data_IF_403501316413
#
_entry.id   IF_403501316413
#
_cell.length_a   1.000
_cell.length_b   1.000
_cell.length_c   1.000
_cell.angle_alpha   90.00
_cell.angle_beta   90.00
_cell.angle_gamma   90.00
#
_symmetry.space_group_name_H-M   'P 1'
#
loop_
_entity.id
_entity.type
_entity.pdbx_description
1 polymer ?
#
# COMPACT_ATOMS: atom_id res chain seq x y z
N UNK A 1 -14.40 -0.73 -1.83
CA UNK A 1 -15.05 -1.04 -3.04
C UNK A 1 -13.46 -1.28 -4.14
N UNK A 2 -12.83 -0.27 -3.96
CA UNK A 2 -11.39 0.06 -5.18
C UNK A 2 -10.44 -1.23 -4.65
N UNK A 3 -10.12 -1.96 -3.45
CA UNK A 3 -9.05 -3.09 -3.59
C UNK A 3 -9.78 -4.19 -3.98
N UNK A 4 -10.35 -4.70 -3.60
CA UNK A 4 -11.49 -5.96 -3.76
C UNK A 4 -11.89 -5.66 -5.50
N UNK A 5 -12.03 -4.60 -5.93
CA UNK A 5 -12.06 -4.64 -7.72
C UNK A 5 -10.50 -5.09 -8.58
N UNK A 6 -9.11 -4.53 -7.85
CA UNK A 6 -8.01 -4.62 -8.36
C UNK A 6 -7.54 -5.85 -8.14
N UNK A 7 -8.00 -6.25 -7.49
CA UNK A 7 -7.82 -7.83 -6.72
C UNK A 7 -8.72 -8.99 -7.49
N UNK A 8 -9.85 -8.51 -8.04
CA UNK A 8 -10.38 -9.06 -8.57
C UNK A 8 -9.83 -9.69 -10.60
N UNK A 9 -9.30 -8.07 -10.81
CA UNK A 9 -8.69 -7.68 -11.82
C UNK A 9 -7.17 -7.46 -11.70
N UNK A 10 -6.37 -8.56 -11.50
CA UNK A 10 -5.04 -7.78 -11.76
C UNK A 10 -4.47 -6.83 -12.78
N UNK A 11 -4.91 -6.81 -13.56
CA UNK A 11 -4.66 -5.82 -14.99
C UNK A 11 -4.59 -4.68 -14.70
N UNK A 12 -5.43 -4.35 -13.51
CA UNK A 12 -5.64 -3.18 -13.16
C UNK A 12 -4.62 -2.67 -12.35
N UNK A 13 -4.23 -3.57 -11.78
CA UNK A 13 -2.55 -2.63 -11.01
C UNK A 13 -1.54 -2.20 -12.05
N UNK A 14 -1.18 -2.34 -13.45
CA UNK A 14 -0.74 -2.02 -14.34
C UNK A 14 -1.01 -0.73 -14.52
N UNK A 15 -2.43 -0.45 -14.63
CA UNK A 15 -3.16 0.75 -14.89
C UNK A 15 -2.58 1.90 -13.75
N UNK A 16 -2.94 1.46 -12.38
CA UNK A 16 -2.76 2.69 -11.39
C UNK A 16 -1.19 3.14 -11.19
N UNK A 17 -1.28 4.44 -11.16
CA UNK A 17 0.13 5.04 -11.17
C UNK A 17 0.38 5.76 -12.83
N UNK A 18 0.12 5.57 -14.08
CA UNK A 18 -0.40 6.00 -15.35
C UNK A 18 -1.00 7.50 -15.17
N UNK A 19 -0.29 8.29 -16.18
CA UNK A 19 -1.37 9.77 -16.16
C UNK A 19 -2.93 9.73 -15.89
N UNK A 20 -3.52 10.12 -15.09
CA UNK A 20 -5.17 10.88 -15.06
C UNK A 20 -6.06 10.39 -16.34
N UNK A 21 -6.78 9.24 -16.35
CA UNK A 21 -7.60 9.33 -17.64
C UNK A 21 -8.43 10.46 -17.55
N UNK A 22 -8.81 11.28 -18.12
CA UNK A 22 -9.33 12.55 -18.59
C UNK A 22 -10.82 12.27 -19.00
N UNK A 23 -11.00 10.86 -18.81
CA UNK A 23 -12.89 10.62 -19.49
C UNK A 23 -13.71 10.94 -18.15
N UNK A 24 -14.84 10.58 -18.51
CA UNK A 24 -15.94 11.06 -17.13
C UNK A 24 -15.73 10.22 -16.24
N UNK A 25 -15.00 8.90 -16.25
CA UNK A 25 -15.15 8.18 -15.41
C UNK A 25 -14.02 8.57 -14.64
N UNK A 26 -12.84 8.75 -14.96
CA UNK A 26 -11.49 9.36 -14.57
C UNK A 26 -11.59 10.77 -13.71
N UNK A 27 -12.23 11.91 -14.50
CA UNK A 27 -12.27 12.42 -13.82
C UNK A 27 -13.47 12.93 -12.58
N UNK A 28 -14.50 12.09 -12.48
CA UNK A 28 -15.03 11.64 -10.98
C UNK A 28 -14.19 10.89 -10.22
N UNK A 29 -13.59 10.45 -10.39
CA UNK A 29 -12.49 9.50 -9.43
C UNK A 29 -11.36 10.51 -8.62
N UNK A 30 -11.45 11.11 -9.70
CA UNK A 30 -10.18 12.48 -9.29
C UNK A 30 -10.78 13.48 -7.86
N UNK A 31 -12.01 13.60 -9.12
CA UNK A 31 -12.71 14.90 -7.68
C UNK A 31 -13.65 14.30 -6.61
N UNK A 32 -14.09 13.30 -6.50
CA UNK A 32 -14.89 12.92 -5.43
C UNK A 32 -13.69 13.31 -3.97
N UNK A 33 -11.99 12.62 -4.35
CA UNK A 33 -11.36 12.69 -2.98
C UNK A 33 -11.41 14.37 -2.83
N UNK A 34 -10.83 15.64 -4.08
CA UNK A 34 -10.93 16.75 -3.75
C UNK A 34 -11.92 17.30 -3.27
N UNK A 35 -13.03 17.22 -3.60
CA UNK A 35 -14.40 17.86 -3.14
C UNK A 35 -15.02 16.87 -1.48
N UNK A 36 -14.28 16.30 -0.93
CA UNK A 36 -14.27 15.64 0.54
C UNK A 36 -13.61 16.41 1.61
N UNK A 37 -12.59 17.44 0.60
CA UNK A 37 -12.00 18.27 1.32
C UNK A 37 -12.01 19.32 1.12
N UNK A 38 -13.14 19.74 0.58
CA UNK A 38 -13.04 21.24 -0.01
C UNK A 38 -13.27 21.99 1.28
N UNK A 39 -12.92 23.17 1.00
CA UNK A 39 -13.35 24.33 2.25
C UNK A 39 -12.15 24.02 3.61
N UNK A 40 -11.69 22.65 3.91
CA UNK A 40 -10.85 22.21 4.91
C UNK A 40 -9.21 23.06 5.47
N UNK A 41 -9.24 23.24 3.87
CA UNK A 41 -7.61 24.00 3.74
C UNK A 41 -7.43 24.75 2.52
N UNK A 42 -6.47 25.41 2.03
CA UNK A 42 -5.84 25.72 0.60
C UNK A 42 -5.31 24.30 -0.25
N UNK A 43 -6.31 24.77 -1.53
CA UNK A 43 -5.71 23.40 -2.63
C UNK A 43 -5.12 22.73 -3.32
N UNK A 44 -3.68 23.43 -2.25
CA UNK A 44 -2.45 22.64 -2.73
C UNK A 44 -2.06 21.97 -1.61
N UNK A 45 -2.38 22.21 -0.52
CA UNK A 45 -2.43 20.90 0.87
C UNK A 45 -3.28 19.69 0.18
N UNK A 46 -4.92 20.61 0.01
CA UNK A 46 -5.82 19.41 -0.57
C UNK A 46 -5.34 18.43 -1.47
N UNK A 47 -4.34 18.77 -2.73
CA UNK A 47 -3.56 17.86 -3.55
C UNK A 47 -2.95 17.12 -3.02
N UNK A 48 -1.85 17.41 -2.26
CA UNK A 48 -0.91 16.85 -1.54
C UNK A 48 -1.87 15.83 -0.55
N UNK A 49 -2.63 15.69 0.35
CA UNK A 49 -3.05 14.93 0.71
C UNK A 49 -3.87 13.82 -0.15
N UNK A 50 -4.91 14.13 -1.17
CA UNK A 50 -4.90 13.02 -2.19
C UNK A 50 -3.80 12.09 -2.65
N UNK A 51 -2.73 12.69 -3.42
CA UNK A 51 -1.88 12.06 -3.48
C UNK A 51 -0.81 11.27 -2.78
N UNK A 52 -0.92 11.74 -1.23
CA UNK A 52 -0.69 10.57 -0.41
C UNK A 52 -1.13 9.44 0.09
N UNK A 53 -2.25 9.63 -0.25
CA UNK A 53 -3.48 8.54 0.35
C UNK A 53 -3.44 7.36 -1.15
N UNK A 54 -3.41 8.13 -2.49
CA UNK A 54 -3.36 7.57 -3.46
C UNK A 54 -2.45 6.66 -3.43
N UNK A 55 -1.28 7.12 -3.27
CA UNK A 55 0.10 7.02 -3.36
C UNK A 55 0.59 5.31 -2.77
N UNK A 56 0.11 5.60 -1.11
CA UNK A 56 -0.16 4.55 0.02
C UNK A 56 -1.10 3.38 -1.00
N UNK A 57 -2.37 3.49 -1.54
CA UNK A 57 -3.51 2.79 -1.67
C UNK A 57 -2.27 1.88 -3.34
N UNK A 58 -2.06 2.61 -3.86
CA UNK A 58 -1.38 2.10 -5.21
C UNK A 58 -0.13 1.01 -4.44
N UNK A 59 0.76 1.67 -4.16
CA UNK A 59 1.31 0.66 -3.52
C UNK A 59 0.93 -0.27 -2.83
N UNK A 60 0.33 -0.81 -1.65
CA UNK A 60 -0.23 -1.54 -1.27
C UNK A 60 -0.96 -2.77 -2.64
N UNK A 61 -1.86 -2.32 -3.38
CA UNK A 61 -2.76 -2.63 -4.30
C UNK A 61 -1.40 -3.54 -4.97
N UNK A 62 -0.28 -3.04 -5.60
CA UNK A 62 0.43 -3.55 -6.45
C UNK A 62 1.38 -4.98 -5.49
N UNK A 63 2.06 -4.41 -4.50
CA UNK A 63 2.58 -5.33 -3.71
C UNK A 63 1.53 -7.08 -3.43
N UNK A 64 0.15 -6.68 -3.08
CA UNK A 64 -0.61 -7.38 -3.40
C UNK A 64 -0.77 -8.57 -4.40
N UNK A 65 -1.00 -7.84 -5.48
CA UNK A 65 -0.90 -8.42 -6.89
C UNK A 65 -0.25 -9.35 -7.05
N UNK A 66 1.38 -8.80 -6.90
CA UNK A 66 2.46 -9.24 -7.37
C UNK A 66 2.75 -10.34 -6.25
N UNK A 67 2.38 -10.31 -5.26
CA UNK A 67 2.32 -11.79 -4.41
C UNK A 67 1.32 -12.71 -5.38
N UNK A 68 -0.41 -12.46 -5.48
CA UNK A 68 -0.85 -13.48 -6.51
C UNK A 68 -0.12 -13.72 -7.75
N UNK A 69 0.50 -12.82 -8.07
CA UNK A 69 0.92 -13.18 -9.62
C UNK A 69 2.40 -14.31 -8.87
N UNK A 70 3.05 -14.11 -8.41
CA UNK A 70 4.16 -15.16 -7.86
C UNK A 70 3.82 -16.31 -7.35
N UNK A 71 3.02 -16.73 -6.53
CA UNK A 71 2.12 -17.74 -5.81
C UNK A 71 1.75 -18.73 -7.26
N UNK A 72 0.61 -18.02 -8.56
CA UNK A 72 0.14 -18.63 -9.34
C UNK A 72 1.47 -18.74 -10.38
N UNK A 73 2.38 -18.18 -10.82
CA UNK A 73 3.79 -18.56 -11.37
C UNK A 73 4.53 -19.73 -10.72
N UNK A 74 4.65 -19.92 -9.34
CA UNK A 74 5.73 -20.86 -8.59
C UNK A 74 4.81 -21.74 -8.23
N UNK A 75 3.51 -21.99 -7.97
CA UNK A 75 2.61 -22.31 -7.17
C UNK A 75 2.87 -22.93 -5.82
N UNK A 76 3.99 -22.01 -5.12
CA UNK A 76 4.01 -21.65 -3.71
C UNK A 76 3.09 -20.75 -3.48
N UNK A 77 2.59 -21.20 -1.75
CA UNK A 77 1.86 -20.28 -1.20
C UNK A 77 2.84 -19.30 -0.49
N UNK A 78 2.81 -18.12 0.02
CA UNK A 78 3.37 -17.51 0.62
C UNK A 78 4.14 -18.15 2.01
N UNK A 79 3.53 -18.93 2.68
CA UNK A 79 3.63 -19.76 3.40
C UNK A 79 4.77 -20.89 3.19
N UNK A 80 4.31 -21.44 2.18
CA UNK A 80 5.75 -22.38 1.47
C UNK A 80 6.96 -21.75 1.12
N UNK A 81 6.74 -20.38 0.31
CA UNK A 81 7.95 -19.69 -0.03
C UNK A 81 8.79 -19.81 0.92
N UNK A 82 7.97 -19.11 2.53
CA UNK A 82 8.87 -19.05 3.57
C UNK A 82 9.80 -20.03 4.27
N UNK A 83 8.91 -21.13 4.05
CA UNK A 83 9.27 -22.76 4.35
C UNK A 83 10.58 -22.57 3.64
N UNK A 84 10.39 -22.86 2.43
CA UNK A 84 11.67 -23.39 1.92
C UNK A 84 12.38 -22.45 1.48
N UNK A 85 12.45 -21.01 1.92
CA UNK A 85 13.76 -20.01 1.82
C UNK A 85 14.30 -19.41 3.52
N UNK A 86 13.86 -20.18 4.33
CA UNK A 86 13.62 -20.21 5.47
C UNK A 86 15.45 -20.33 6.12
N UNK A 87 15.84 -21.51 5.82
CA UNK A 87 16.83 -21.75 6.01
C UNK A 87 18.11 -21.34 5.61
N UNK A 88 18.06 -20.17 3.92
CA UNK A 88 19.10 -19.08 3.48
C UNK A 88 18.79 -18.15 4.51
N UNK A 89 17.81 -17.89 5.09
CA UNK A 89 17.58 -16.19 5.66
C UNK A 89 18.07 -16.44 7.13
N UNK A 90 18.14 -17.78 7.78
CA UNK A 90 18.17 -18.32 8.90
C UNK A 90 20.39 -17.58 9.00
N UNK A 91 20.63 -18.48 7.83
CA UNK A 91 22.25 -18.54 7.27
C UNK A 91 22.94 -17.03 7.39
N UNK A 92 22.11 -16.28 6.52
CA UNK A 92 22.16 -14.86 6.57
C UNK A 92 22.02 -14.13 7.90
N UNK A 93 20.89 -14.33 8.69
CA UNK A 93 20.65 -13.49 9.96
C UNK A 93 21.98 -14.25 10.75
N UNK A 94 22.62 -15.51 10.98
CA UNK A 94 23.66 -15.78 11.54
C UNK A 94 25.08 -15.15 11.27
N UNK A 95 25.45 -14.51 10.22
CA UNK A 95 26.05 -13.57 9.92
C UNK A 95 26.50 -12.21 11.18
N UNK A 96 25.24 -11.83 11.77
CA UNK A 96 25.46 -10.20 13.04
C UNK A 96 25.12 -9.49 12.11
N UNK A 97 24.98 -9.58 10.27
CA UNK A 97 25.19 -8.18 9.60
C UNK A 97 24.18 -7.69 9.75
N UNK A 98 22.73 -8.28 9.63
CA UNK A 98 21.42 -8.07 9.97
C UNK A 98 20.54 -7.71 10.81
N UNK A 99 21.09 -6.91 12.00
CA UNK A 99 20.44 -7.03 13.44
C UNK A 99 19.11 -6.98 13.52
N UNK A 100 18.82 -5.38 12.87
CA UNK A 100 17.30 -4.70 12.77
C UNK A 100 16.14 -6.26 12.19
N UNK A 101 17.01 -6.71 10.92
CA UNK A 101 16.16 -7.86 10.08
C UNK A 101 15.84 -9.17 10.94
N UNK A 102 17.21 -9.66 11.61
CA UNK A 102 16.75 -10.65 12.74
C UNK A 102 15.35 -10.36 13.80
N UNK A 103 15.93 -9.20 14.31
CA UNK A 103 14.77 -8.44 15.24
C UNK A 103 13.20 -9.01 14.38
N UNK A 104 13.46 -8.28 13.41
CA UNK A 104 11.89 -8.34 12.59
C UNK A 104 11.56 -9.65 12.50
N UNK A 105 12.73 -10.42 11.83
CA UNK A 105 11.72 -12.20 11.59
C UNK A 105 11.91 -13.26 12.81
N UNK A 106 12.09 -12.94 14.26
CA UNK A 106 12.22 -13.50 15.12
C UNK A 106 11.23 -12.96 15.98
N UNK A 107 11.00 -11.45 16.42
CA UNK A 107 9.83 -11.28 17.25
C UNK A 107 8.49 -10.50 16.41
N UNK A 108 8.55 -10.41 14.89
CA UNK A 108 7.75 -10.13 14.34
C UNK A 108 6.61 -10.81 13.89
N UNK A 109 5.22 -10.84 14.07
CA UNK A 109 3.95 -11.11 13.61
C UNK A 109 3.86 -11.15 12.55
N UNK A 110 3.29 -12.52 12.32
CA UNK A 110 2.67 -12.41 10.45
C UNK A 110 1.34 -12.15 10.83
N UNK A 111 1.25 -10.72 9.83
CA UNK A 111 0.38 -9.85 9.83
C UNK A 111 -0.51 -10.37 8.05
N UNK A 112 -1.74 -10.91 8.14
CA UNK A 112 -2.38 -10.83 6.61
C UNK A 112 -2.10 -9.74 6.07
N UNK A 113 -2.16 -9.70 4.52
CA UNK A 113 -2.46 -8.63 3.83
C UNK A 113 -3.65 -7.80 4.04
N UNK A 114 -4.80 -7.82 4.52
CA UNK A 114 -5.73 -7.30 4.49
C UNK A 114 -5.54 -6.45 5.73
N UNK A 115 -5.45 -7.08 7.02
CA UNK A 115 -4.75 -6.53 8.55
C UNK A 115 -3.30 -5.34 8.05
N UNK A 116 -2.53 -5.38 7.14
CA UNK A 116 -1.71 -4.70 7.08
C UNK A 116 -1.74 -3.80 6.22
N UNK A 117 -3.18 -3.41 4.93
CA UNK A 117 -3.65 -2.54 4.25
C UNK A 117 -4.52 -1.45 5.04
N UNK A 118 -5.40 -2.26 5.57
CA UNK A 118 -6.07 -1.33 6.72
C UNK A 118 -5.39 -0.62 7.59
N UNK A 119 -4.75 -1.62 8.70
CA UNK A 119 -3.49 -0.38 9.35
C UNK A 119 -2.81 0.87 8.91
N UNK A 120 -1.99 0.35 7.81
CA UNK A 120 -1.00 1.22 6.86
C UNK A 120 -1.66 2.45 6.19
N UNK A 121 -3.21 2.59 5.95
CA UNK A 121 -4.22 3.31 5.73
C UNK A 121 -4.97 4.19 6.64
N UNK A 122 -4.65 3.75 7.95
CA UNK A 122 -5.22 4.05 9.09
C UNK A 122 -3.78 5.04 9.23
N UNK A 123 -3.03 4.43 8.96
CA UNK A 123 -1.49 5.81 9.44
C UNK A 123 -1.56 6.59 8.74
N UNK A 124 -1.86 6.14 7.09
CA UNK A 124 -1.74 7.44 6.36
C UNK A 124 -3.01 8.64 6.67
N UNK A 125 -4.22 8.29 6.74
CA UNK A 125 -5.13 8.88 7.22
C UNK A 125 -4.53 10.03 8.36
N UNK A 126 -4.32 9.56 9.75
CA UNK A 126 -3.76 9.95 10.90
C UNK A 126 -2.93 11.27 10.25
N UNK A 127 -1.97 10.91 9.73
CA UNK A 127 -0.63 11.90 9.25
C UNK A 127 -1.27 13.03 8.41
N UNK A 128 -2.06 12.79 7.21
CA UNK A 128 -3.04 13.62 6.87
C UNK A 128 -4.00 14.56 7.23
N UNK A 129 -4.85 13.84 8.34
CA UNK A 129 -5.43 14.85 9.41
C UNK A 129 -4.99 15.52 10.07
N UNK A 130 -3.55 15.07 10.76
CA UNK A 130 -2.49 16.12 11.32
C UNK A 130 -2.26 17.28 10.46
N UNK A 131 -2.17 17.13 9.89
CA UNK A 131 -1.57 17.78 8.34
C UNK A 131 -3.19 18.79 8.35
N UNK A 132 -4.41 18.93 7.73
CA UNK A 132 -4.93 19.33 7.60
C UNK A 132 -5.65 19.89 8.97
N UNK A 133 -5.53 19.66 10.25
CA UNK A 133 -5.52 21.19 10.89
C UNK A 133 -4.81 21.72 11.65
N UNK A 134 -3.33 21.56 11.37
CA UNK A 134 -2.47 22.62 11.58
C UNK A 134 -2.78 24.12 10.51
N UNK A 135 -3.20 24.93 11.45
CA UNK A 135 -3.57 25.86 10.95
C UNK A 135 -2.01 26.97 10.29
N UNK A 136 -2.24 27.19 9.13
CA UNK A 136 -0.81 27.69 8.71
C UNK A 136 -0.37 29.21 8.80
N UNK A 137 0.87 28.81 9.47
CA UNK A 137 1.68 29.65 9.82
C UNK A 137 2.02 31.11 8.81
#
# INVERSE_FOLDING_TARGET
>A
MHRQAALRHEWLADLLGRRPALGPNGLAVTEAPLAALDGLTDIDTVMRAVETVSAYFTGAIRREITNLRAERATGLSKHDWQRAHGPHVTRMLATGRFPALAKAVYDGTDVDSETSFATGLDWVLDAVAAKLTRPSV
#
